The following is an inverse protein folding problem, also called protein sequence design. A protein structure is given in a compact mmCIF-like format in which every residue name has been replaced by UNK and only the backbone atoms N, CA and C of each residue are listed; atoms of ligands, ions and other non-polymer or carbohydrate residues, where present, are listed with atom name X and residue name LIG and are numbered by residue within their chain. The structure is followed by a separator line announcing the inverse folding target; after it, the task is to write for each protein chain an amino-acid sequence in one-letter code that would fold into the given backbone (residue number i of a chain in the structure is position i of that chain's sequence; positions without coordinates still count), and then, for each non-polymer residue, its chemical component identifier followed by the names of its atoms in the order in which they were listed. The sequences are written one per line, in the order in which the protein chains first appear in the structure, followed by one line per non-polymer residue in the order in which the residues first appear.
data_IF_007419682723
#
_entry.id   IF_007419682723
#
_cell.length_a   1.000
_cell.length_b   1.000
_cell.length_c   1.000
_cell.angle_alpha   90.00
_cell.angle_beta   90.00
_cell.angle_gamma   90.00
#
_symmetry.space_group_name_H-M   'P 1'
#
loop_
_entity.id
_entity.type
_entity.pdbx_description
1 polymer ?
#
# COMPACT_ATOMS: atom_id res chain seq x y z
N UNK A 1 -32.48 42.11 -20.73
CA UNK A 1 -33.32 41.32 -19.98
C UNK A 1 -32.46 40.35 -20.44
N UNK A 2 -31.04 40.08 -19.93
CA UNK A 2 -29.35 38.87 -20.73
C UNK A 2 -30.12 37.66 -20.58
N UNK A 3 -30.68 37.11 -21.70
CA UNK A 3 -30.68 35.68 -22.01
C UNK A 3 -29.32 35.05 -21.01
N UNK A 4 -29.92 33.85 -19.76
CA UNK A 4 -29.45 33.28 -18.64
C UNK A 4 -28.66 32.10 -19.81
N UNK A 5 -27.31 32.08 -20.01
CA UNK A 5 -26.97 30.96 -21.15
C UNK A 5 -26.78 29.68 -20.57
N UNK A 6 -27.91 29.18 -20.53
CA UNK A 6 -28.50 27.45 -19.73
C UNK A 6 -27.13 26.10 -20.45
N UNK A 7 -26.61 26.46 -21.60
CA UNK A 7 -25.62 25.70 -22.04
C UNK A 7 -24.14 25.61 -21.04
N UNK A 8 -24.00 27.10 -20.89
CA UNK A 8 -22.60 27.24 -20.18
C UNK A 8 -22.73 27.13 -18.70
N UNK A 9 -24.18 27.39 -18.08
CA UNK A 9 -24.25 26.60 -16.64
C UNK A 9 -24.67 25.07 -16.47
N UNK A 10 -25.50 24.62 -17.50
CA UNK A 10 -25.09 23.05 -17.78
C UNK A 10 -23.70 22.61 -17.46
N UNK A 11 -22.99 23.05 -18.66
CA UNK A 11 -20.98 22.62 -18.64
C UNK A 11 -20.56 22.93 -17.31
N UNK A 12 -21.04 24.08 -16.65
CA UNK A 12 -20.06 24.35 -15.47
C UNK A 12 -20.21 23.43 -14.23
N UNK A 13 -22.11 22.84 -13.82
CA UNK A 13 -22.64 21.89 -13.36
C UNK A 13 -21.41 20.51 -13.41
N UNK A 14 -21.29 20.23 -14.45
CA UNK A 14 -20.97 18.73 -15.01
C UNK A 14 -19.33 18.84 -14.80
N UNK A 15 -18.95 20.04 -14.81
CA UNK A 15 -17.25 20.23 -13.91
C UNK A 15 -17.33 20.15 -12.50
N UNK A 16 -18.07 20.73 -11.88
CA UNK A 16 -18.23 20.76 -10.66
C UNK A 16 -18.61 19.72 -10.20
N UNK A 17 -19.52 18.66 -10.69
CA UNK A 17 -19.41 17.52 -10.26
C UNK A 17 -18.37 16.70 -10.43
N UNK A 18 -17.63 16.58 -11.59
CA UNK A 18 -16.44 16.10 -12.02
C UNK A 18 -15.66 16.34 -10.93
N UNK A 19 -15.34 17.28 -10.67
CA UNK A 19 -14.30 17.67 -9.53
C UNK A 19 -14.60 17.28 -7.95
N UNK A 20 -15.85 17.00 -7.81
CA UNK A 20 -16.17 16.83 -6.65
C UNK A 20 -16.18 15.46 -5.78
N UNK A 21 -16.27 14.67 -7.26
CA UNK A 21 -16.03 12.75 -7.44
C UNK A 21 -14.31 12.88 -7.13
N UNK A 22 -13.29 13.53 -8.11
CA UNK A 22 -12.34 13.79 -7.91
C UNK A 22 -11.80 13.82 -6.34
N UNK A 23 -12.18 14.62 -6.06
CA UNK A 23 -11.75 15.38 -4.38
C UNK A 23 -12.16 13.93 -3.70
N UNK A 24 -13.17 13.79 -3.44
CA UNK A 24 -13.76 12.67 -2.43
C UNK A 24 -12.91 11.29 -2.65
N UNK A 25 -12.53 10.58 -4.14
CA UNK A 25 -11.22 9.53 -4.03
C UNK A 25 -9.89 10.19 -4.00
N UNK A 26 -9.67 11.17 -3.42
CA UNK A 26 -8.14 11.63 -3.25
C UNK A 26 -8.58 11.91 -1.74
N UNK A 27 -9.52 12.10 -1.01
CA UNK A 27 -9.78 12.32 0.06
C UNK A 27 -10.01 11.08 1.10
N UNK A 28 -10.20 9.73 0.33
CA UNK A 28 -10.45 8.36 0.47
C UNK A 28 -9.01 7.59 0.80
N UNK A 29 -8.57 7.88 -0.18
CA UNK A 29 -6.47 7.98 0.00
C UNK A 29 -5.70 7.85 0.68
N UNK A 30 -6.26 9.49 0.92
CA UNK A 30 -5.14 10.09 2.02
C UNK A 30 -5.72 9.10 3.35
N UNK A 31 -7.44 9.48 3.59
CA UNK A 31 -7.82 9.00 5.28
C UNK A 31 -7.27 6.90 4.96
N UNK A 32 -6.88 6.43 4.06
CA UNK A 32 -6.14 5.20 4.57
C UNK A 32 -4.83 5.37 4.56
N UNK A 33 -4.20 5.73 4.37
CA UNK A 33 -2.87 6.88 4.73
C UNK A 33 -2.94 7.09 6.23
N UNK A 34 -3.81 7.83 6.30
CA UNK A 34 -3.56 8.12 7.83
C UNK A 34 -3.81 6.93 8.55
N UNK A 35 -5.06 5.75 8.27
CA UNK A 35 -5.28 4.54 9.04
C UNK A 35 -4.12 4.11 9.03
N UNK A 36 -3.36 3.67 8.15
CA UNK A 36 -1.95 3.09 8.15
C UNK A 36 -0.48 3.46 8.79
N UNK A 37 -0.72 5.11 9.18
CA UNK A 37 0.29 5.67 9.76
C UNK A 37 0.16 5.53 11.36
N UNK A 38 -1.49 5.28 11.57
CA UNK A 38 -1.84 5.13 12.87
C UNK A 38 -1.93 3.74 13.28
N UNK A 39 -1.75 2.64 12.59
CA UNK A 39 -1.93 1.33 13.53
C UNK A 39 -0.61 1.31 13.79
N UNK A 40 -0.38 0.61 14.76
CA UNK A 40 0.72 0.03 15.09
C UNK A 40 1.01 -1.13 14.22
N UNK A 41 2.70 -0.37 13.57
CA UNK A 41 2.74 -1.89 13.13
C UNK A 41 3.39 -3.07 14.61
N UNK A 42 2.96 -4.24 14.42
CA UNK A 42 3.42 -5.46 15.34
C UNK A 42 4.64 -6.39 14.64
N UNK A 43 4.86 -7.03 15.17
CA UNK A 43 5.78 -8.12 15.34
C UNK A 43 5.15 -9.73 14.53
N UNK A 44 3.68 -9.83 14.84
CA UNK A 44 3.08 -11.11 14.22
C UNK A 44 2.52 -10.43 13.20
N UNK A 45 2.24 -9.28 12.25
CA UNK A 45 1.77 -9.14 11.33
C UNK A 45 2.31 -9.76 10.18
N UNK A 46 1.10 -10.08 9.35
CA UNK A 46 1.84 -11.43 8.29
C UNK A 46 1.21 -10.26 7.29
N UNK A 47 2.37 -10.04 6.23
CA UNK A 47 3.04 -9.37 5.35
C UNK A 47 3.17 -10.39 4.39
N UNK A 48 2.78 -9.52 3.04
CA UNK A 48 2.72 -10.37 1.90
C UNK A 48 3.81 -9.48 0.98
N UNK A 49 4.11 -9.85 -0.45
CA UNK A 49 4.89 -9.02 -0.90
C UNK A 49 4.57 -7.52 -1.36
N UNK A 50 3.25 -6.86 -1.38
CA UNK A 50 2.69 -5.89 -1.89
C UNK A 50 3.06 -5.01 -0.76
N UNK A 51 2.76 -5.19 0.33
CA UNK A 51 3.32 -4.59 1.74
C UNK A 51 5.16 -4.66 1.91
N UNK A 52 5.04 -5.91 1.65
CA UNK A 52 6.87 -5.42 2.27
C UNK A 52 7.25 -4.02 1.21
N UNK A 53 6.62 -4.51 -0.05
CA UNK A 53 7.22 -3.27 -1.28
C UNK A 53 7.10 -1.95 -0.44
N UNK A 54 5.61 -1.60 -0.21
CA UNK A 54 5.35 -0.78 0.50
C UNK A 54 5.97 0.32 1.31
N UNK A 55 6.17 -1.23 2.59
CA UNK A 55 6.44 -0.54 4.10
C UNK A 55 7.88 -0.77 4.11
N UNK A 56 9.06 -1.60 2.82
CA UNK A 56 10.30 -1.58 3.26
C UNK A 56 11.33 -1.45 1.65
N UNK A 57 10.52 -1.45 1.07
CA UNK A 57 11.33 -0.72 -0.13
C UNK A 57 11.49 -1.76 -1.37
N UNK A 58 11.74 -3.28 -0.34
CA UNK A 58 12.03 -4.29 -0.65
C UNK A 58 11.22 -4.93 -2.39
N UNK A 59 12.20 -5.18 -3.05
CA UNK A 59 11.19 -5.84 -4.47
C UNK A 59 10.82 -7.30 -4.09
N UNK A 60 9.84 -8.47 -4.36
CA UNK A 60 9.83 -9.45 -4.84
C UNK A 60 10.87 -10.50 -5.01
N UNK A 61 11.60 -10.25 -6.04
CA UNK A 61 12.89 -10.67 -6.22
C UNK A 61 13.83 -10.75 -5.11
N UNK A 62 14.26 -9.41 -4.59
CA UNK A 62 14.69 -9.41 -2.94
C UNK A 62 14.46 -10.68 -1.43
N UNK A 63 13.07 -10.24 -1.63
CA UNK A 63 12.42 -11.53 -0.58
C UNK A 63 12.75 -13.08 -1.21
N UNK A 64 12.73 -13.10 -2.58
CA UNK A 64 12.47 -14.75 -3.47
C UNK A 64 14.40 -15.21 -2.87
N UNK A 65 15.25 -13.75 -2.87
CA UNK A 65 16.63 -14.23 -2.28
C UNK A 65 16.88 -14.41 -0.55
N UNK A 66 16.19 -13.78 -0.08
CA UNK A 66 15.70 -13.50 1.41
C UNK A 66 15.77 -15.08 1.74
N UNK A 67 14.55 -15.69 1.52
CA UNK A 67 14.37 -16.89 1.45
C UNK A 67 14.76 -18.31 1.19
N UNK A 68 15.65 -18.05 -0.07
CA UNK A 68 16.51 -18.61 -0.39
C UNK A 68 17.98 -18.84 1.06
N UNK A 69 18.26 -17.77 1.22
CA UNK A 69 19.25 -17.51 2.50
C UNK A 69 18.71 -18.10 3.81
N UNK A 70 17.02 -18.25 3.97
CA UNK A 70 16.62 -18.99 5.34
C UNK A 70 15.67 -18.16 5.79
N UNK A 71 15.26 -17.19 5.17
CA UNK A 71 14.15 -16.50 5.33
C UNK A 71 12.52 -17.43 5.54
N UNK A 72 11.91 -17.17 6.76
CA UNK A 72 10.83 -17.82 7.17
C UNK A 72 9.90 -17.46 6.73
N UNK A 73 8.90 -18.17 6.39
CA UNK A 73 7.39 -17.29 6.02
C UNK A 73 6.78 -18.43 7.12
N UNK A 74 5.51 -17.46 7.09
CA UNK A 74 4.46 -17.56 8.15
C UNK A 74 3.25 -18.59 7.58
N UNK A 75 3.11 -18.42 6.23
CA UNK A 75 2.47 -19.52 5.78
C UNK A 75 2.68 -20.68 4.46
N UNK A 76 2.86 -21.74 4.29
CA UNK A 76 2.82 -22.55 3.03
C UNK A 76 1.48 -22.06 2.28
N UNK A 77 1.26 -21.11 1.96
CA UNK A 77 0.36 -21.19 1.02
C UNK A 77 0.20 -22.26 -0.20
N UNK A 78 -0.90 -23.13 -0.41
CA UNK A 78 -1.01 -23.88 -1.33
C UNK A 78 -1.01 -23.16 -2.90
N UNK A 79 -0.87 -21.99 -2.59
CA UNK A 79 -1.44 -21.05 -4.01
C UNK A 79 0.25 -20.21 -4.21
N UNK A 80 1.24 -20.37 -3.45
CA UNK A 80 2.59 -19.77 -3.84
C UNK A 80 2.62 -18.54 -3.40
N UNK A 81 1.81 -18.10 -2.62
CA UNK A 81 1.97 -16.74 -1.96
C UNK A 81 2.57 -16.87 -1.04
N UNK A 82 4.05 -15.90 -1.16
CA UNK A 82 4.96 -15.18 -0.08
C UNK A 82 4.09 -14.59 1.13
N UNK A 83 4.07 -15.29 2.38
CA UNK A 83 3.44 -14.14 3.28
C UNK A 83 4.63 -14.42 4.04
N UNK A 84 5.13 -13.44 5.19
CA UNK A 84 6.14 -13.53 6.06
C UNK A 84 5.81 -12.24 7.24
N UNK A 85 6.21 -13.25 8.35
CA UNK A 85 5.71 -12.29 9.40
C UNK A 85 6.93 -11.40 9.87
N UNK A 86 6.49 -10.01 10.03
CA UNK A 86 7.15 -8.94 10.36
C UNK A 86 8.08 -9.02 11.22
N UNK A 87 8.12 -9.61 12.20
CA UNK A 87 9.17 -9.65 12.90
C UNK A 87 10.07 -10.96 12.39
N UNK A 88 9.55 -11.56 11.77
CA UNK A 88 10.67 -12.18 10.98
C UNK A 88 11.67 -11.74 9.79
N UNK A 89 10.85 -10.85 9.13
CA UNK A 89 11.71 -10.82 8.30
C UNK A 89 12.72 -9.55 9.11
N UNK A 90 12.24 -8.55 9.45
CA UNK A 90 12.83 -7.49 10.54
C UNK A 90 14.00 -8.06 11.27
N UNK A 91 13.60 -9.45 11.77
CA UNK A 91 15.08 -9.64 12.23
C UNK A 91 16.44 -10.51 11.66
N UNK A 92 15.49 -11.15 10.46
CA UNK A 92 16.47 -11.54 9.10
C UNK A 92 17.20 -10.60 8.58
N UNK A 93 16.40 -9.02 8.57
CA UNK A 93 17.67 -8.39 7.84
C UNK A 93 18.51 -7.55 8.80
N UNK A 94 18.16 -7.42 10.24
CA UNK A 94 19.10 -7.33 11.04
C UNK A 94 20.00 -7.71 11.61
N UNK A 95 20.21 -9.18 10.91
CA UNK A 95 21.25 -10.47 11.24
C UNK A 95 22.21 -10.32 9.61
N UNK A 96 21.42 -10.06 8.68
CA UNK A 96 22.03 -10.18 7.65
C UNK A 96 22.67 -8.54 7.13
N UNK A 97 22.47 -7.47 7.94
CA UNK A 97 23.17 -6.07 7.49
C UNK A 97 24.14 -6.18 7.50
N UNK A 98 24.98 -6.23 8.61
CA UNK A 98 26.24 -6.64 8.82
C UNK A 98 26.87 -8.08 7.86
N UNK A 99 26.44 -8.66 7.19
CA UNK A 99 26.85 -9.83 6.32
C UNK A 99 27.68 -8.85 4.99
N UNK A 100 28.33 -7.51 5.49
CA UNK A 100 28.76 -6.77 4.18
C UNK A 100 30.39 -6.95 3.95
#
# INVERSE_FOLDING_TARGET
MEQLNQKLIKRKLLELAKTKRLLEVEKAKDRDDIVKALTPKLPTDILNLKTIKSDYGYSSRTIYRYRAKGLKFAKNSSKGFVYVTRGDLENFIKQNLYDR
#
